data_IF_317462791921
#
_entry.id   IF_317462791921
#
_cell.length_a   1.000
_cell.length_b   1.000
_cell.length_c   1.000
_cell.angle_alpha   90.00
_cell.angle_beta   90.00
_cell.angle_gamma   90.00
#
_symmetry.space_group_name_H-M   'P 1'
#
loop_
_entity.id
_entity.type
_entity.pdbx_description
1 polymer ?
#
# COMPACT_ATOMS: atom_id res chain seq x y z
N UNK A 1 38.02 7.34 11.83
CA UNK A 1 38.30 8.29 10.81
C UNK A 1 36.65 8.77 10.93
N UNK A 2 36.14 9.50 11.30
CA UNK A 2 34.95 9.92 11.70
C UNK A 2 34.14 10.55 10.22
N UNK A 3 33.24 10.26 9.99
CA UNK A 3 32.58 10.55 8.55
C UNK A 3 31.37 11.62 8.40
N UNK A 4 31.67 12.50 8.46
CA UNK A 4 31.29 13.51 8.82
C UNK A 4 29.96 13.62 7.87
N UNK A 5 28.64 14.03 8.61
CA UNK A 5 27.28 13.80 8.19
C UNK A 5 26.83 14.96 7.60
N UNK A 6 26.74 15.19 6.12
CA UNK A 6 25.89 16.25 5.77
C UNK A 6 24.55 17.11 6.76
N UNK A 7 24.95 18.43 7.40
CA UNK A 7 23.54 18.81 7.96
C UNK A 7 22.70 19.63 7.03
N UNK A 8 21.78 18.62 6.23
CA UNK A 8 20.78 18.98 5.72
C UNK A 8 19.36 18.63 6.85
N UNK A 9 18.84 20.19 6.60
CA UNK A 9 17.74 19.99 7.83
C UNK A 9 16.81 19.10 7.53
N UNK A 10 15.96 18.28 8.88
CA UNK A 10 15.25 17.16 9.19
C UNK A 10 14.29 17.71 8.11
N UNK A 11 13.66 16.73 6.89
CA UNK A 11 12.59 17.45 6.32
C UNK A 11 11.89 16.67 7.13
N UNK A 12 10.66 17.80 7.80
CA UNK A 12 9.45 17.34 8.53
C UNK A 12 8.27 16.52 7.57
N UNK A 13 8.07 15.51 7.69
CA UNK A 13 7.16 15.09 6.81
C UNK A 13 5.78 15.90 7.07
N UNK A 14 5.59 15.97 5.80
CA UNK A 14 3.91 16.70 5.26
C UNK A 14 3.13 16.10 6.38
N UNK A 15 3.09 15.19 7.18
CA UNK A 15 2.29 14.37 7.98
C UNK A 15 2.62 14.48 8.99
N UNK A 16 3.56 15.61 9.22
CA UNK A 16 4.14 15.37 10.83
C UNK A 16 2.63 15.65 12.05
N UNK A 17 2.37 15.38 12.97
CA UNK A 17 1.20 15.58 13.62
C UNK A 17 -0.15 15.68 12.62
N UNK A 18 -0.67 14.92 11.38
CA UNK A 18 -2.19 13.69 11.51
C UNK A 18 -2.28 12.85 11.44
N UNK A 19 -2.80 12.21 12.91
CA UNK A 19 -3.35 11.16 13.05
C UNK A 19 -3.80 10.15 12.17
N UNK A 20 -3.29 10.33 10.45
CA UNK A 20 -4.13 9.74 9.48
C UNK A 20 -4.52 8.49 10.14
N UNK A 21 -5.74 8.08 10.63
CA UNK A 21 -6.24 6.75 11.03
C UNK A 21 -6.13 5.72 9.60
N UNK A 22 -6.33 4.35 10.21
CA UNK A 22 -6.54 3.30 8.75
C UNK A 22 -7.68 4.40 7.79
N UNK A 23 -6.99 4.80 6.29
CA UNK A 23 -7.92 5.03 5.26
C UNK A 23 -8.86 4.16 4.96
N UNK A 24 -10.27 4.26 4.56
CA UNK A 24 -11.21 3.47 4.67
C UNK A 24 -10.56 2.70 3.41
N UNK A 25 -10.81 0.90 3.42
CA UNK A 25 -10.91 0.60 2.36
C UNK A 25 -10.95 1.41 1.30
N UNK A 26 -10.20 1.38 0.10
CA UNK A 26 -10.21 1.84 -1.04
C UNK A 26 -11.65 0.99 -1.99
N UNK A 27 -12.90 1.36 -1.92
CA UNK A 27 -13.99 0.81 -2.72
C UNK A 27 -13.94 -0.01 -3.80
N UNK A 28 -14.49 -1.38 -3.74
CA UNK A 28 -14.38 -2.46 -4.86
C UNK A 28 -14.71 -1.06 -6.49
N UNK A 29 -15.51 -1.18 -6.12
CA UNK A 29 -16.34 -0.12 -7.55
C UNK A 29 -14.97 0.67 -8.14
N UNK A 30 -14.38 1.23 -7.06
CA UNK A 30 -13.16 1.92 -7.70
C UNK A 30 -11.83 0.80 -8.19
N UNK A 31 -11.79 0.18 -7.82
CA UNK A 31 -10.34 -0.66 -7.64
C UNK A 31 -11.10 -1.48 -8.91
N UNK A 32 -11.68 -1.95 -9.68
CA UNK A 32 -12.59 -2.46 -10.64
C UNK A 32 -12.89 -1.31 -12.06
N UNK A 33 -12.93 -0.43 -11.55
CA UNK A 33 -12.92 0.50 -12.35
C UNK A 33 -11.61 1.02 -12.88
N UNK A 34 -10.39 1.25 -11.89
CA UNK A 34 -9.37 1.27 -12.17
C UNK A 34 -8.52 -0.19 -13.29
N UNK A 35 -9.00 -0.92 -12.84
CA UNK A 35 -8.74 -2.52 -13.46
C UNK A 35 -9.23 -2.32 -14.81
N UNK A 36 -10.27 -2.19 -15.53
CA UNK A 36 -11.06 -2.21 -17.08
C UNK A 36 -10.30 -0.82 -17.56
N UNK A 37 -9.96 0.21 -16.84
CA UNK A 37 -9.30 1.29 -18.25
C UNK A 37 -8.25 1.06 -17.98
N UNK A 38 -7.12 0.00 -17.16
CA UNK A 38 -6.05 -0.45 -17.70
C UNK A 38 -6.08 -1.74 -18.40
N UNK A 39 -6.99 -2.75 -18.69
CA UNK A 39 -7.13 -3.60 -19.36
C UNK A 39 -7.95 -2.73 -21.14
N UNK A 40 -8.29 -1.84 -20.82
CA UNK A 40 -8.89 -1.21 -22.85
C UNK A 40 -7.44 -0.23 -22.72
N UNK A 41 -6.97 -0.13 -21.80
CA UNK A 41 -5.47 0.39 -22.95
C UNK A 41 -4.60 -0.04 -22.77
N UNK A 42 -4.76 -1.82 -22.99
CA UNK A 42 -3.44 -2.57 -23.03
C UNK A 42 -2.14 -2.61 -22.12
N UNK A 43 -2.42 -1.86 -21.03
CA UNK A 43 -1.43 -1.75 -20.64
C UNK A 43 -0.92 -2.54 -19.57
N UNK A 44 -0.50 -3.89 -19.80
CA UNK A 44 -0.09 -4.66 -19.55
C UNK A 44 0.56 -4.81 -18.05
N UNK A 45 1.88 -3.73 -18.42
CA UNK A 45 2.74 -3.52 -17.27
C UNK A 45 2.33 -2.43 -15.88
N UNK A 46 1.09 -1.80 -16.36
CA UNK A 46 0.36 -0.91 -15.46
C UNK A 46 -0.57 -1.84 -14.53
N UNK A 47 -1.07 -3.04 -15.52
CA UNK A 47 -2.18 -4.02 -14.84
C UNK A 47 -1.10 -4.92 -13.70
N UNK A 48 -0.24 -5.13 -14.35
CA UNK A 48 0.66 -6.21 -13.18
C UNK A 48 1.22 -5.34 -11.93
N UNK A 49 1.53 -4.13 -12.07
CA UNK A 49 1.64 -3.14 -11.28
C UNK A 49 0.76 -2.84 -10.68
N UNK A 50 -0.35 -3.06 -10.72
CA UNK A 50 -1.72 -2.48 -9.83
C UNK A 50 -1.75 -3.67 -8.80
N UNK A 51 -1.93 -4.58 -10.04
CA UNK A 51 -2.75 -6.03 -9.07
C UNK A 51 -1.52 -6.29 -7.91
N UNK A 52 -0.39 -6.46 -8.19
CA UNK A 52 0.72 -6.82 -7.48
C UNK A 52 0.60 -5.46 -5.93
N UNK A 53 0.35 -4.07 -5.85
CA UNK A 53 0.42 -3.30 -5.10
C UNK A 53 -1.34 -3.89 -4.47
N UNK A 54 -2.04 -4.11 -4.98
CA UNK A 54 -3.65 -4.76 -4.56
C UNK A 54 -3.21 -6.21 -3.73
N UNK A 55 -2.62 -6.80 -3.66
CA UNK A 55 -1.82 -8.06 -3.57
C UNK A 55 -1.03 -8.04 -2.25
N UNK A 56 -0.88 -6.86 -2.26
CA UNK A 56 0.55 -6.41 -1.25
C UNK A 56 -0.51 -6.26 0.08
N UNK A 57 -1.59 -6.41 0.30
CA UNK A 57 -2.12 -6.07 1.31
C UNK A 57 -3.25 -6.41 1.71
N UNK A 58 -3.94 -7.78 0.96
CA UNK A 58 -4.99 -8.36 1.33
C UNK A 58 -5.68 -9.02 2.88
N UNK A 59 -4.77 -9.78 3.94
CA UNK A 59 -4.97 -10.73 4.52
C UNK A 59 -4.80 -9.80 5.87
N UNK A 60 -5.79 -9.67 6.60
CA UNK A 60 -5.90 -9.96 8.09
C UNK A 60 -5.45 -11.48 8.63
N UNK A 61 -5.03 -11.99 7.66
CA UNK A 61 -4.83 -13.33 7.94
C UNK A 61 -3.71 -13.73 8.95
N UNK A 62 -2.72 -12.37 9.84
CA UNK A 62 -1.55 -12.87 10.62
C UNK A 62 -2.20 -13.51 11.99
N UNK A 63 -3.74 -14.05 12.09
CA UNK A 63 -3.73 -14.09 13.94
C UNK A 63 -5.19 -15.13 13.97
N UNK A 64 -5.18 -15.86 12.68
CA UNK A 64 -6.02 -17.14 13.04
C UNK A 64 -5.13 -19.12 12.63
N UNK A 65 -4.30 -18.87 13.04
CA UNK A 65 -3.38 -20.24 12.65
C UNK A 65 -2.80 -20.75 14.36
N UNK A 66 -3.78 -20.42 15.67
CA UNK A 66 -3.56 -20.71 17.24
C UNK A 66 -5.16 -21.15 17.65
N UNK A 67 -4.98 -22.35 17.67
CA UNK A 67 -6.09 -23.06 18.52
C UNK A 67 -7.57 -23.39 17.85
N UNK A 68 -7.87 -24.29 17.59
CA UNK A 68 -8.85 -25.44 17.90
C UNK A 68 -8.69 -26.72 17.54
N UNK A 69 -8.14 -27.59 17.75
CA UNK A 69 -8.31 -29.05 17.81
C UNK A 69 -9.83 -29.35 18.33
N UNK A 70 -10.49 -29.55 17.38
CA UNK A 70 -11.90 -30.09 17.93
C UNK A 70 -12.79 -31.26 16.74
#
# INVERSE_FOLDING_TARGET
MEATICSGAPRVPWNKDKLTGQKSPLQLKAIWAIRIRLQLGAKIRDLAMFNLAIDSKGDNSFGRAALNNR
#
